data_IF_127041010259
#
_entry.id   IF_127041010259
#
_cell.length_a   1.000
_cell.length_b   1.000
_cell.length_c   1.000
_cell.angle_alpha   90.00
_cell.angle_beta   90.00
_cell.angle_gamma   90.00
#
_symmetry.space_group_name_H-M   'P 1'
#
loop_
_entity.id
_entity.type
_entity.pdbx_description
1 polymer ?
#
# COMPACT_ATOMS: atom_id res chain seq x y z
N UNK A 1 16.37 0.17 8.97
CA UNK A 1 16.54 1.26 10.04
C UNK A 1 15.25 2.06 8.87
N UNK A 2 13.95 1.68 8.72
CA UNK A 2 13.05 2.90 8.26
C UNK A 2 12.09 3.74 9.81
N UNK A 3 12.96 4.81 9.07
CA UNK A 3 12.59 6.40 10.08
C UNK A 3 11.11 6.37 9.82
N UNK A 4 10.31 6.45 10.52
CA UNK A 4 8.68 6.86 11.09
C UNK A 4 8.14 8.55 9.81
N UNK A 5 7.36 7.68 9.12
CA UNK A 5 6.30 8.75 8.11
C UNK A 5 5.85 9.42 9.16
N UNK A 6 6.40 11.28 9.22
CA UNK A 6 5.74 12.29 9.49
C UNK A 6 4.47 12.39 8.70
N UNK A 7 3.17 12.09 9.25
CA UNK A 7 2.14 12.73 8.27
C UNK A 7 1.00 13.22 9.30
N UNK A 8 0.60 14.72 8.75
CA UNK A 8 -0.17 15.41 9.43
C UNK A 8 -0.05 16.68 10.45
N UNK A 9 0.57 18.32 9.86
CA UNK A 9 0.39 19.41 10.44
C UNK A 9 -0.90 19.39 10.59
N UNK A 10 -1.91 19.45 11.49
CA UNK A 10 -3.12 20.44 11.38
C UNK A 10 -2.71 21.57 12.51
N UNK A 11 -2.92 22.76 11.37
CA UNK A 11 -2.72 24.58 12.06
C UNK A 11 -3.68 24.24 12.96
N UNK A 12 -3.53 24.37 14.15
CA UNK A 12 -4.34 25.32 14.89
C UNK A 12 -3.54 26.26 15.96
N UNK A 13 -4.39 27.47 15.73
CA UNK A 13 -3.93 28.46 15.88
C UNK A 13 -3.75 28.39 17.67
N UNK A 14 -2.61 28.25 18.73
CA UNK A 14 -2.36 28.25 19.80
C UNK A 14 -0.67 27.25 20.60
N UNK A 15 0.15 28.04 20.56
CA UNK A 15 1.47 27.63 20.95
C UNK A 15 1.44 26.69 21.87
N UNK A 16 1.56 25.11 21.44
CA UNK A 16 1.74 23.82 21.59
C UNK A 16 1.97 23.21 20.40
N UNK A 17 2.29 22.78 19.94
CA UNK A 17 2.49 21.63 19.09
C UNK A 17 3.21 20.59 19.34
N UNK A 18 1.57 20.05 20.42
CA UNK A 18 2.02 18.55 20.46
C UNK A 18 2.08 17.56 18.83
N UNK A 19 3.15 16.76 18.91
CA UNK A 19 3.41 15.60 18.16
C UNK A 19 2.32 14.78 18.22
N UNK A 20 1.32 14.30 17.79
CA UNK A 20 0.43 13.09 17.99
C UNK A 20 1.24 12.17 16.81
N UNK A 21 1.70 11.05 17.57
CA UNK A 21 2.24 10.03 17.64
C UNK A 21 1.48 8.97 17.12
N UNK A 22 0.64 8.99 15.79
CA UNK A 22 -0.08 7.78 15.52
C UNK A 22 0.54 6.37 15.31
N UNK A 23 0.32 5.36 16.23
CA UNK A 23 0.55 4.24 16.25
C UNK A 23 -0.01 3.38 15.18
N UNK A 24 0.60 2.74 14.47
CA UNK A 24 0.41 2.19 13.06
C UNK A 24 0.51 0.61 13.03
N UNK A 25 -0.51 -0.14 13.19
CA UNK A 25 0.05 -1.80 13.04
C UNK A 25 0.92 -1.99 11.95
N UNK A 26 2.51 -3.00 12.38
CA UNK A 26 2.78 -3.47 11.82
C UNK A 26 3.13 -4.78 10.92
N UNK A 27 1.61 -5.25 10.96
CA UNK A 27 1.35 -5.95 9.60
C UNK A 27 0.86 -5.46 8.19
N UNK A 28 -0.35 -5.05 8.54
CA UNK A 28 -1.34 -4.29 7.76
C UNK A 28 -1.16 -2.34 7.72
N UNK A 29 -0.58 -1.65 8.35
CA UNK A 29 -0.31 -0.54 8.32
C UNK A 29 -1.47 0.27 8.57
N UNK A 30 -2.40 -0.11 9.40
CA UNK A 30 -3.41 0.55 10.16
C UNK A 30 -3.57 1.30 11.27
N UNK A 31 -3.85 2.51 11.69
CA UNK A 31 -3.61 2.74 12.68
C UNK A 31 -4.63 2.14 13.45
N UNK A 32 -3.76 2.27 14.80
CA UNK A 32 -4.02 1.34 15.97
C UNK A 32 -5.37 2.20 16.60
N UNK A 33 -6.33 1.41 17.25
CA UNK A 33 -7.44 1.87 18.39
C UNK A 33 -7.43 0.32 19.17
N UNK A 34 -7.99 1.48 20.44
CA UNK A 34 -8.11 0.12 21.47
C UNK A 34 -9.76 0.62 22.03
N UNK A 35 -10.38 1.20 20.74
CA UNK A 35 -12.08 1.54 21.47
C UNK A 35 -13.48 0.68 20.49
N UNK A 36 -12.74 0.35 19.29
CA UNK A 36 -13.71 -0.65 18.94
C UNK A 36 -13.14 -2.01 18.11
N UNK A 37 -13.72 -3.45 18.71
CA UNK A 37 -13.08 -4.67 18.84
C UNK A 37 -13.36 -4.90 17.03
N UNK A 38 -14.33 -4.26 16.21
CA UNK A 38 -15.02 -4.60 14.94
C UNK A 38 -14.43 -3.73 13.89
N UNK A 39 -13.75 -2.91 14.48
CA UNK A 39 -13.48 -2.05 13.52
C UNK A 39 -11.51 -2.05 13.30
N UNK A 40 -11.04 -2.12 12.19
CA UNK A 40 -9.19 -1.92 11.45
C UNK A 40 -8.72 -1.31 12.79
N UNK A 41 -7.36 -1.94 13.16
CA UNK A 41 -6.59 -1.44 13.65
C UNK A 41 -6.71 -1.79 15.09
N UNK A 42 -7.71 -2.57 15.91
CA UNK A 42 -7.73 -2.44 16.88
C UNK A 42 -6.89 -3.54 17.49
N UNK A 43 -6.68 -3.24 18.69
CA UNK A 43 -5.92 -3.98 19.71
C UNK A 43 -6.36 -3.53 21.27
N UNK A 44 -6.26 -5.06 22.27
CA UNK A 44 -6.96 -4.28 23.64
C UNK A 44 -6.04 -3.93 24.20
N UNK A 45 -6.55 -3.32 25.08
CA UNK A 45 -6.58 -1.86 25.66
C UNK A 45 -4.83 -2.10 26.18
N UNK A 46 -4.75 -3.34 27.10
CA UNK A 46 -3.30 -3.71 27.61
C UNK A 46 -2.08 -3.92 26.73
N UNK A 47 -2.50 -3.94 25.42
CA UNK A 47 -1.40 -4.37 24.39
C UNK A 47 -1.43 -3.38 23.56
N UNK A 48 -2.01 -2.39 23.88
CA UNK A 48 -2.05 -0.90 22.88
C UNK A 48 -0.76 0.10 23.21
N UNK A 49 -0.23 -0.04 24.32
CA UNK A 49 0.61 0.89 25.58
C UNK A 49 1.85 -0.09 25.38
N UNK A 50 2.17 -1.38 24.55
CA UNK A 50 3.03 -1.99 24.59
C UNK A 50 3.90 -1.95 23.20
N UNK A 51 5.10 -1.12 23.10
CA UNK A 51 5.96 -1.38 22.11
C UNK A 51 6.08 -0.41 20.82
N UNK A 52 7.08 -0.62 20.15
CA UNK A 52 6.87 0.14 18.60
C UNK A 52 6.20 -0.69 17.35
N UNK A 53 6.19 -2.39 17.72
CA UNK A 53 6.23 -3.43 16.60
C UNK A 53 4.60 -4.04 17.02
N UNK A 54 3.85 -3.20 17.17
CA UNK A 54 1.98 -3.92 17.73
C UNK A 54 1.40 -4.16 16.57
N UNK A 55 1.06 -5.39 16.47
CA UNK A 55 -0.13 -5.67 15.35
C UNK A 55 -1.49 -5.92 16.00
N UNK A 56 -2.22 -5.34 14.77
CA UNK A 56 -3.77 -5.23 15.51
C UNK A 56 -4.01 -6.64 15.47
N UNK A 57 -5.42 -7.36 16.19
CA UNK A 57 -5.90 -8.25 16.77
C UNK A 57 -5.91 -9.42 15.46
N UNK A 58 -6.32 -8.38 14.38
CA UNK A 58 -6.60 -9.36 12.71
C UNK A 58 -5.32 -9.41 12.41
N UNK A 59 -4.09 -8.91 12.31
CA UNK A 59 -3.27 -9.21 12.09
C UNK A 59 -2.35 -10.38 12.85
N UNK A 60 -2.55 -10.27 14.27
CA UNK A 60 -2.10 -11.21 15.18
C UNK A 60 -2.66 -12.10 15.03
N UNK A 61 -3.92 -12.54 15.16
CA UNK A 61 -4.74 -13.47 14.61
C UNK A 61 -4.34 -14.45 13.04
N UNK A 62 -3.99 -13.82 12.14
CA UNK A 62 -3.58 -14.15 10.84
C UNK A 62 -2.23 -14.86 10.98
N UNK A 63 -1.65 -14.04 11.65
CA UNK A 63 0.11 -14.40 11.82
C UNK A 63 0.63 -15.74 12.75
N UNK A 64 -0.77 -16.01 13.95
CA UNK A 64 -0.61 -16.74 14.85
C UNK A 64 -1.24 -18.04 14.96
N UNK A 65 -2.20 -17.79 13.73
CA UNK A 65 -3.64 -18.95 13.91
C UNK A 65 -4.25 -18.68 12.25
N UNK A 66 -3.72 -18.53 11.13
CA UNK A 66 -4.26 -18.53 10.31
C UNK A 66 -5.48 -18.06 10.16
N UNK A 67 -6.15 -17.51 11.05
CA UNK A 67 -7.92 -17.49 10.83
C UNK A 67 -7.68 -15.71 10.47
N UNK A 68 -8.52 -15.48 9.71
CA UNK A 68 -8.81 -14.57 8.81
C UNK A 68 -10.63 -13.94 9.37
N UNK A 69 -10.61 -13.02 9.93
CA UNK A 69 -12.03 -11.80 10.09
C UNK A 69 -12.10 -10.85 9.39
N UNK A 70 -13.18 -10.95 8.36
CA UNK A 70 -13.80 -9.69 7.05
C UNK A 70 -13.74 -8.92 8.36
N UNK A 71 -13.20 -7.17 8.17
CA UNK A 71 -13.72 -6.12 8.56
C UNK A 71 -14.99 -6.12 7.75
N UNK A 72 -15.78 -4.99 8.69
CA UNK A 72 -16.93 -4.70 7.68
C UNK A 72 -17.12 -3.88 6.90
N UNK A 73 -16.07 -2.72 7.05
CA UNK A 73 -15.68 -1.38 6.49
C UNK A 73 -14.31 -0.86 5.79
N UNK A 74 -14.35 -2.28 4.92
CA UNK A 74 -12.69 -2.12 4.47
C UNK A 74 -13.24 -1.08 2.89
N UNK A 75 -14.51 -0.89 2.39
CA UNK A 75 -14.28 -0.08 1.60
C UNK A 75 -14.13 1.59 1.38
N UNK A 76 -14.85 2.10 2.68
CA UNK A 76 -14.48 3.38 2.31
C UNK A 76 -13.60 4.21 2.91
N UNK A 77 -12.70 2.99 3.27
CA UNK A 77 -11.62 3.98 4.20
C UNK A 77 -10.28 4.12 3.04
N UNK A 78 -10.56 3.41 1.72
CA UNK A 78 -9.45 3.36 0.98
C UNK A 78 -9.50 4.47 0.13
N UNK A 79 -10.78 4.54 -0.14
CA UNK A 79 -11.65 6.13 -1.39
C UNK A 79 -11.18 7.31 -0.44
N UNK A 80 -11.32 7.36 0.54
CA UNK A 80 -10.86 8.60 1.61
C UNK A 80 -9.17 8.54 1.56
N UNK A 81 -8.78 7.09 1.34
CA UNK A 81 -7.14 7.23 1.58
C UNK A 81 -6.54 7.61 0.15
N UNK A 82 -6.91 7.05 -0.67
CA UNK A 82 -6.81 7.70 -2.30
C UNK A 82 -7.06 8.81 -2.33
N UNK A 83 -7.88 9.43 -1.91
CA UNK A 83 -8.71 11.14 -2.10
C UNK A 83 -7.50 11.68 -1.56
N UNK A 84 -7.04 11.62 -0.32
CA UNK A 84 -5.96 12.30 0.57
C UNK A 84 -4.44 12.43 -0.43
N UNK A 85 -4.69 11.22 -0.81
CA UNK A 85 -3.20 11.10 -1.36
C UNK A 85 -3.29 11.93 -2.67
N UNK A 86 -4.35 12.20 -3.02
CA UNK A 86 -4.56 12.88 -4.43
C UNK A 86 -4.45 14.38 -4.21
N UNK A 87 -5.03 15.12 -2.82
CA UNK A 87 -4.64 16.55 -2.73
C UNK A 87 -3.39 16.51 -2.51
N UNK A 88 -2.96 15.71 -1.67
CA UNK A 88 -1.50 16.03 -1.37
C UNK A 88 -0.01 15.78 -2.54
N UNK A 89 -0.61 15.46 -4.13
CA UNK A 89 0.35 14.91 -4.90
C UNK A 89 1.21 13.82 -4.68
N UNK A 90 0.30 12.89 -3.27
CA UNK A 90 1.68 11.70 -3.30
C UNK A 90 1.76 11.07 -4.18
N UNK A 91 2.85 10.28 -4.22
CA UNK A 91 3.36 9.36 -5.46
C UNK A 91 2.03 7.62 -5.08
N UNK A 92 1.47 7.63 -6.01
CA UNK A 92 0.97 6.14 -5.67
C UNK A 92 1.83 4.53 -6.52
N UNK A 93 1.91 4.10 -5.81
CA UNK A 93 2.90 2.73 -5.98
C UNK A 93 1.62 1.16 -6.14
N UNK A 94 1.34 1.67 -7.62
CA UNK A 94 0.33 0.40 -7.78
C UNK A 94 0.90 -1.38 -8.43
N UNK A 95 0.53 -1.64 -7.35
CA UNK A 95 1.08 -2.98 -7.49
C UNK A 95 0.36 -4.09 -7.95
N UNK A 96 0.49 -4.80 -9.01
CA UNK A 96 -0.02 -5.75 -9.83
C UNK A 96 0.50 -6.78 -9.82
N UNK A 97 -0.59 -7.97 -9.98
CA UNK A 97 0.49 -9.61 -9.74
C UNK A 97 0.22 -9.99 -11.37
N UNK A 98 1.65 -10.42 -11.67
CA UNK A 98 1.74 -11.05 -13.06
C UNK A 98 1.07 -12.09 -13.45
N UNK A 99 0.83 -12.69 -12.96
CA UNK A 99 0.21 -14.47 -12.90
C UNK A 99 -1.45 -13.62 -12.92
N UNK A 100 -1.76 -13.17 -12.31
CA UNK A 100 -3.38 -12.81 -11.97
C UNK A 100 -3.36 -11.27 -12.74
N UNK A 101 -3.16 -11.02 -14.02
CA UNK A 101 -2.84 -9.51 -14.24
C UNK A 101 -4.21 -8.70 -14.20
N UNK A 102 -5.08 -9.47 -15.12
CA UNK A 102 -6.50 -8.96 -15.32
C UNK A 102 -6.90 -9.10 -14.09
N UNK A 103 -6.74 -10.12 -13.01
CA UNK A 103 -8.09 -10.09 -12.04
C UNK A 103 -6.81 -8.75 -10.47
N UNK A 104 -6.21 -8.14 -11.06
CA UNK A 104 -5.48 -7.55 -10.24
C UNK A 104 -5.70 -5.86 -10.68
N UNK A 105 -6.19 -5.52 -11.64
CA UNK A 105 -6.64 -4.52 -11.86
C UNK A 105 -8.18 -4.39 -11.24
N UNK A 106 -7.92 -2.93 -10.90
CA UNK A 106 -9.50 -2.22 -10.16
C UNK A 106 -10.15 -1.30 -11.19
N UNK A 107 -11.57 -1.82 -12.03
CA UNK A 107 -12.43 -0.76 -12.69
C UNK A 107 -12.46 0.46 -12.27
N UNK A 108 -12.42 1.42 -12.46
CA UNK A 108 -12.18 2.88 -12.41
C UNK A 108 -11.71 4.05 -11.32
N UNK A 109 -10.93 2.83 -10.94
CA UNK A 109 -9.50 2.95 -9.69
C UNK A 109 -9.04 4.38 -10.43
N UNK A 110 -8.54 4.61 -11.30
CA UNK A 110 -8.29 5.77 -12.43
C UNK A 110 -8.48 7.38 -11.38
N UNK A 111 -9.79 7.20 -11.63
CA UNK A 111 -10.72 8.53 -10.55
C UNK A 111 -10.23 9.08 -9.20
N UNK A 112 -9.25 8.08 -8.60
CA UNK A 112 -8.81 8.03 -6.57
C UNK A 112 -7.57 8.24 -7.14
N UNK A 113 -7.00 7.56 -8.00
CA UNK A 113 -5.22 7.42 -7.60
C UNK A 113 -5.11 9.31 -8.08
N UNK A 114 -3.49 9.40 -7.80
CA UNK A 114 -2.60 10.82 -8.11
C UNK A 114 -2.26 10.56 -9.03
N UNK A 115 -2.22 12.09 -9.94
CA UNK A 115 -1.51 12.20 -10.97
C UNK A 115 0.11 11.26 -10.85
N UNK A 116 0.76 11.35 -10.13
CA UNK A 116 2.07 10.57 -9.82
C UNK A 116 1.65 8.65 -9.55
N UNK A 117 1.56 8.58 -10.27
CA UNK A 117 1.72 6.78 -10.03
C UNK A 117 2.68 6.22 -10.78
N UNK A 118 3.32 5.34 -10.15
CA UNK A 118 4.27 3.94 -10.25
C UNK A 118 3.42 2.58 -10.32
N UNK A 119 3.80 2.03 -11.89
CA UNK A 119 3.54 0.26 -11.74
C UNK A 119 4.04 -0.30 -11.30
N UNK A 120 4.06 -1.47 -10.59
CA UNK A 120 4.63 -2.38 -10.25
C UNK A 120 4.46 -4.03 -10.80
N UNK A 121 4.82 -4.48 -11.64
CA UNK A 121 4.10 -5.89 -12.02
C UNK A 121 4.71 -6.69 -11.10
N UNK A 122 4.03 -7.22 -9.91
CA UNK A 122 5.56 -8.21 -8.97
C UNK A 122 4.41 -9.82 -9.35
N UNK A 123 5.96 -10.31 -8.73
CA UNK A 123 6.10 -12.05 -9.57
C UNK A 123 5.60 -12.19 -10.97
N UNK A 124 6.66 -12.07 -11.52
CA UNK A 124 7.26 -11.84 -12.99
C UNK A 124 8.03 -13.81 -13.13
N UNK A 125 8.57 -14.11 -11.58
CA UNK A 125 9.36 -15.36 -11.70
C UNK A 125 8.31 -16.20 -11.69
N UNK A 126 6.84 -15.77 -11.85
CA UNK A 126 5.86 -17.04 -11.71
C UNK A 126 5.03 -17.29 -13.25
N UNK A 127 5.94 -16.14 -14.27
CA UNK A 127 5.31 -16.31 -15.69
C UNK A 127 6.52 -17.30 -16.43
N UNK A 128 6.09 -17.98 -17.09
CA UNK A 128 6.97 -18.69 -18.31
C UNK A 128 8.02 -18.00 -19.06
N UNK A 129 9.46 -18.22 -19.51
CA UNK A 129 10.26 -17.30 -19.92
C UNK A 129 9.76 -16.70 -21.41
N UNK A 130 9.28 -17.70 -22.05
CA UNK A 130 8.71 -17.17 -23.39
C UNK A 130 7.58 -15.68 -23.14
N UNK A 131 7.20 -15.47 -22.31
CA UNK A 131 6.60 -14.13 -21.92
C UNK A 131 7.82 -13.23 -21.85
N UNK A 132 7.83 -12.06 -22.94
CA UNK A 132 9.03 -10.78 -22.57
C UNK A 132 8.49 -9.98 -21.81
N UNK A 133 9.43 -9.24 -20.97
CA UNK A 133 9.47 -8.11 -20.69
C UNK A 133 8.00 -6.59 -21.04
N UNK A 134 8.73 -6.54 -22.19
CA UNK A 134 8.02 -5.65 -23.09
C UNK A 134 6.70 -5.38 -23.61
N UNK A 135 6.34 -7.40 -23.62
CA UNK A 135 4.75 -7.81 -24.00
C UNK A 135 3.80 -7.37 -22.29
N UNK A 136 4.51 -7.78 -21.27
CA UNK A 136 3.95 -7.63 -20.29
C UNK A 136 3.66 -5.89 -19.80
N UNK A 137 4.41 -4.91 -20.10
CA UNK A 137 4.57 -3.63 -20.27
C UNK A 137 3.61 -2.92 -20.82
N UNK A 138 3.62 -3.37 -22.32
CA UNK A 138 2.86 -3.30 -23.72
C UNK A 138 1.19 -3.31 -23.03
N UNK A 139 0.70 -4.75 -22.39
CA UNK A 139 -0.88 -4.94 -21.96
C UNK A 139 -0.57 -4.33 -20.86
N UNK A 140 0.21 -4.01 -20.00
CA UNK A 140 -0.14 -3.00 -18.41
C UNK A 140 -0.47 -1.80 -18.86
N UNK A 141 0.20 -1.01 -19.97
CA UNK A 141 0.53 0.25 -20.91
C UNK A 141 -1.06 0.63 -21.36
N UNK A 142 -1.86 -0.76 -21.86
CA UNK A 142 -3.11 -0.47 -22.85
C UNK A 142 -4.10 -0.43 -21.43
N UNK A 143 -4.04 -1.14 -20.13
CA UNK A 143 -4.73 -1.12 -19.35
C UNK A 143 -4.89 0.04 -18.50
N UNK A 144 -3.85 0.82 -18.48
CA UNK A 144 -3.69 2.05 -17.90
C UNK A 144 -4.21 3.07 -18.65
N UNK A 145 -3.96 3.10 -19.83
CA UNK A 145 -4.54 4.11 -20.99
C UNK A 145 -6.32 3.90 -20.88
N UNK A 146 -7.10 2.62 -20.74
CA UNK A 146 -8.62 2.31 -20.13
C UNK A 146 -8.74 2.68 -19.38
N UNK A 147 -7.97 3.11 -17.81
CA UNK A 147 -8.27 3.95 -17.08
C UNK A 147 -8.03 5.14 -16.85
N UNK A 148 -7.62 5.57 -17.40
CA UNK A 148 -6.88 6.84 -17.70
C UNK A 148 -5.75 7.29 -17.00
N UNK A 149 -5.18 6.35 -16.61
CA UNK A 149 -3.87 6.15 -15.81
C UNK A 149 -2.69 6.55 -16.71
N UNK A 150 -1.73 7.92 -16.65
CA UNK A 150 -0.48 7.90 -17.01
C UNK A 150 0.64 7.44 -15.75
N UNK A 151 0.70 5.91 -16.05
CA UNK A 151 2.20 5.85 -15.07
C UNK A 151 3.21 6.59 -15.43
N UNK A 152 3.87 7.05 -14.72
CA UNK A 152 5.68 7.56 -14.64
C UNK A 152 6.43 6.33 -15.46
N UNK A 153 6.28 5.00 -14.47
CA UNK A 153 7.38 3.92 -15.56
C UNK A 153 6.27 2.75 -14.75
N UNK A 154 6.86 1.87 -15.49
CA UNK A 154 6.33 0.02 -15.33
C UNK A 154 7.14 -0.37 -14.90
N UNK A 155 7.39 -1.19 -13.80
CA UNK A 155 8.76 -2.19 -13.29
C UNK A 155 8.05 -3.96 -13.14
N UNK A 156 8.38 -4.67 -13.57
CA UNK A 156 8.55 -6.03 -13.36
C UNK A 156 9.40 -6.05 -12.39
N UNK A 157 9.20 -6.59 -11.17
CA UNK A 157 9.54 -7.37 -9.71
C UNK A 157 9.63 -8.65 -9.64
N UNK A 158 10.22 -9.48 -9.21
CA UNK A 158 10.70 -10.63 -8.64
C UNK A 158 10.51 -10.17 -6.49
N UNK A 159 9.85 -10.21 -5.63
CA UNK A 159 10.11 -10.00 -4.74
C UNK A 159 9.92 -11.32 -3.94
N UNK A 160 10.68 -12.28 -4.26
CA UNK A 160 10.34 -13.92 -3.94
C UNK A 160 11.83 -14.23 -2.97
N UNK A 161 11.85 -14.59 -1.98
CA UNK A 161 12.99 -15.23 -1.35
C UNK A 161 14.45 -15.54 -1.96
N UNK A 162 13.48 -16.53 -3.18
CA UNK A 162 14.26 -16.70 -3.91
C UNK A 162 15.15 -16.37 -5.12
N UNK A 163 14.49 -15.24 -5.76
CA UNK A 163 14.19 -14.26 -6.75
C UNK A 163 14.01 -12.76 -6.66
N UNK A 164 15.61 -12.27 -6.06
CA UNK A 164 14.58 -10.49 -5.77
C UNK A 164 15.31 -10.36 -6.30
N UNK A 165 14.59 -9.78 -7.92
CA UNK A 165 14.58 -9.13 -8.74
C UNK A 165 13.92 -7.80 -8.86
N UNK A 166 14.84 -6.57 -9.08
CA UNK A 166 14.52 -5.36 -9.93
C UNK A 166 13.92 -4.20 -8.77
N UNK A 167 14.62 -5.02 -7.29
CA UNK A 167 13.59 -4.44 -6.24
C UNK A 167 14.55 -3.36 -6.14
N UNK A 168 16.05 -3.11 -6.01
CA UNK A 168 16.98 -2.25 -6.01
C UNK A 168 16.43 -1.20 -7.11
N UNK A 169 15.92 -1.28 -8.32
CA UNK A 169 15.73 -0.32 -9.20
C UNK A 169 14.36 0.46 -8.70
N UNK A 170 13.00 -0.30 -8.22
CA UNK A 170 11.91 0.02 -7.62
C UNK A 170 12.27 1.09 -6.40
N UNK A 171 13.24 0.46 -5.72
CA UNK A 171 13.66 1.84 -4.13
C UNK A 171 14.23 2.91 -4.99
N UNK A 172 15.23 2.71 -5.94
CA UNK A 172 15.84 3.85 -6.34
C UNK A 172 14.44 4.61 -7.45
N UNK A 173 13.92 3.98 -8.15
CA UNK A 173 12.66 5.18 -8.31
C UNK A 173 11.88 5.66 -7.64
N UNK A 174 11.74 4.59 -6.62
CA UNK A 174 10.35 5.80 -5.64
C UNK A 174 11.44 6.76 -4.74
N UNK A 175 12.69 6.67 -4.97
CA UNK A 175 13.13 7.33 -4.26
C UNK A 175 13.27 9.08 -4.88
N UNK A 176 13.37 8.59 -6.32
CA UNK A 176 13.45 9.49 -7.63
C UNK A 176 12.54 10.23 -7.82
N UNK A 177 11.09 9.84 -7.43
CA UNK A 177 10.16 10.43 -7.90
C UNK A 177 8.96 10.99 -6.63
N UNK A 178 9.40 11.13 -5.32
CA UNK A 178 9.29 11.12 -3.96
C UNK A 178 9.55 12.52 -3.55
#
# INVERSE_FOLDING_TARGET
MFNSLKIFKKKENSGLTAEIRVKRCYGCGAILQDKDPNEIGYVPPEKFESGEETLCERCYKLRHYSSYSKSKNFNLDYITILSHAKEEHALAVYVLNAFCLNGSFLDGIGRYLPENVLVVVNKRDCLPENYSDEFIKAKVQKKMEEENIKPKDIILTSASVSKNENIDVLLSKISNLR
#
